data_IF_875753878663
#
_entry.id   IF_875753878663
#
_cell.length_a   1.000
_cell.length_b   1.000
_cell.length_c   1.000
_cell.angle_alpha   90.00
_cell.angle_beta   90.00
_cell.angle_gamma   90.00
#
_symmetry.space_group_name_H-M   'P 1'
#
loop_
_entity.id
_entity.type
_entity.pdbx_description
1 polymer ?
#
# COMPACT_ATOMS: atom_id res chain seq x y z
N UNK A 1 12.99 51.80 56.91
CA UNK A 1 13.64 51.10 56.28
C UNK A 1 12.19 50.01 56.21
N UNK A 2 11.16 50.14 56.18
CA UNK A 2 9.86 49.80 55.71
C UNK A 2 9.51 50.12 54.33
N UNK A 3 9.57 50.99 53.61
CA UNK A 3 8.97 51.73 52.14
C UNK A 3 9.75 51.06 50.90
N UNK A 4 10.68 50.49 50.98
CA UNK A 4 11.52 49.89 49.92
C UNK A 4 10.77 48.46 49.88
N UNK A 5 10.49 48.01 50.99
CA UNK A 5 10.49 46.23 50.87
C UNK A 5 8.75 46.10 50.15
N UNK A 6 7.86 47.11 50.14
CA UNK A 6 6.89 47.04 49.59
C UNK A 6 6.06 47.22 48.19
N UNK A 7 7.60 48.35 48.02
CA UNK A 7 7.30 48.09 46.58
C UNK A 7 7.92 47.24 45.42
N UNK A 8 8.95 46.66 46.38
CA UNK A 8 9.89 45.32 45.59
C UNK A 8 8.61 44.32 45.38
N UNK A 9 7.97 43.66 46.41
CA UNK A 9 6.68 42.56 46.33
C UNK A 9 6.01 43.07 45.18
N UNK A 10 5.28 44.17 45.02
CA UNK A 10 4.27 44.62 44.30
C UNK A 10 5.00 44.10 42.51
N UNK A 11 6.11 45.08 42.67
CA UNK A 11 6.88 44.38 41.16
C UNK A 11 7.30 43.24 40.91
N UNK A 12 7.76 42.38 41.48
CA UNK A 12 7.99 40.62 41.29
C UNK A 12 6.77 39.58 41.34
N UNK A 13 5.71 40.62 42.46
CA UNK A 13 4.22 39.65 41.70
C UNK A 13 3.82 39.73 39.89
N UNK A 14 3.98 41.09 39.99
CA UNK A 14 3.23 41.24 38.42
C UNK A 14 4.65 40.84 37.74
N UNK A 15 5.41 40.58 37.83
CA UNK A 15 6.69 40.03 36.77
C UNK A 15 6.06 38.44 36.28
N UNK A 16 5.91 38.02 37.83
CA UNK A 16 5.50 36.69 37.79
C UNK A 16 3.99 36.17 37.11
N UNK A 17 2.86 37.06 37.67
CA UNK A 17 1.58 36.93 36.90
C UNK A 17 1.63 37.24 35.65
N UNK A 18 2.23 38.04 34.84
CA UNK A 18 2.81 38.42 33.18
C UNK A 18 3.50 37.49 32.56
N UNK A 19 4.49 36.97 33.04
CA UNK A 19 5.00 35.30 32.90
C UNK A 19 4.11 34.43 32.90
N UNK A 20 3.72 34.28 34.19
CA UNK A 20 2.60 32.68 34.10
C UNK A 20 1.49 32.86 33.00
N UNK A 21 0.98 34.41 32.79
CA UNK A 21 0.16 34.30 31.95
C UNK A 21 0.64 34.13 30.20
N UNK A 22 2.12 34.68 29.80
CA UNK A 22 2.11 34.49 28.78
C UNK A 22 2.81 32.82 28.36
N UNK A 23 3.08 31.73 29.64
CA UNK A 23 3.61 30.40 29.11
C UNK A 23 2.19 30.16 29.40
N UNK A 24 0.98 30.27 29.74
CA UNK A 24 -0.05 29.46 29.36
C UNK A 24 -0.77 29.77 27.97
N UNK A 25 -0.50 31.30 27.58
CA UNK A 25 -0.75 31.62 26.25
C UNK A 25 0.14 30.98 24.81
N UNK A 26 1.28 30.95 25.17
CA UNK A 26 2.46 30.04 24.67
C UNK A 26 2.05 28.57 24.64
N UNK A 27 2.05 28.10 25.85
CA UNK A 27 1.28 26.46 25.60
C UNK A 27 0.40 26.23 25.07
N UNK A 28 -0.48 27.44 24.64
CA UNK A 28 -1.61 26.57 23.86
C UNK A 28 -1.95 27.26 22.70
N UNK A 29 -1.23 28.25 22.16
CA UNK A 29 -0.23 28.14 21.04
C UNK A 29 0.17 27.01 20.50
N UNK A 30 1.62 26.42 20.99
CA UNK A 30 2.09 25.71 20.83
C UNK A 30 1.39 24.29 20.51
N UNK A 31 0.57 23.72 21.61
CA UNK A 31 -0.30 22.84 21.39
C UNK A 31 -1.39 22.66 20.10
N UNK A 32 -1.61 24.48 19.77
CA UNK A 32 -2.68 24.13 18.36
C UNK A 32 -1.90 24.01 17.32
N UNK A 33 -0.49 24.80 17.27
CA UNK A 33 0.26 24.35 16.41
C UNK A 33 1.01 23.04 16.25
N UNK A 34 1.12 22.69 17.02
CA UNK A 34 1.54 20.78 17.17
C UNK A 34 -0.06 20.41 16.61
N UNK A 35 -1.07 20.53 16.91
CA UNK A 35 -2.42 20.00 16.53
C UNK A 35 -3.09 20.21 14.73
N UNK A 36 -2.25 21.05 14.73
CA UNK A 36 -2.52 21.69 12.68
C UNK A 36 -1.45 20.66 12.36
N UNK A 37 -0.27 20.53 12.84
CA UNK A 37 0.77 19.39 11.97
C UNK A 37 0.33 18.17 12.12
N UNK A 38 -0.63 17.47 12.90
CA UNK A 38 -0.73 16.11 12.62
C UNK A 38 -1.69 15.34 12.11
N UNK A 39 -2.39 16.43 10.98
CA UNK A 39 -3.56 16.70 10.00
C UNK A 39 -3.10 16.33 8.76
N UNK A 40 -1.88 15.86 8.55
CA UNK A 40 -1.32 15.64 7.34
C UNK A 40 -1.58 14.18 6.90
N UNK A 41 -2.68 14.02 6.59
CA UNK A 41 -3.34 12.37 6.42
C UNK A 41 -3.16 12.33 4.40
N UNK A 42 -1.68 11.31 4.61
CA UNK A 42 -1.25 11.64 3.48
C UNK A 42 -2.59 10.39 2.50
N UNK A 43 -3.18 11.33 1.62
CA UNK A 43 -4.18 10.36 1.12
C UNK A 43 -3.58 9.30 0.18
N UNK A 44 -3.41 8.27 0.16
CA UNK A 44 -2.83 7.05 -0.63
C UNK A 44 -3.90 6.56 -1.13
N UNK A 45 -4.02 6.95 -2.78
CA UNK A 45 -4.88 6.62 -3.54
C UNK A 45 -4.18 5.18 -3.94
N UNK A 46 -4.57 4.20 -3.54
CA UNK A 46 -4.62 2.71 -3.48
C UNK A 46 -4.94 2.42 -4.78
N UNK A 47 -4.20 1.94 -5.61
CA UNK A 47 -4.73 0.95 -7.17
C UNK A 47 -5.94 0.76 -7.10
N UNK A 48 -6.84 0.59 -7.81
CA UNK A 48 -7.85 0.26 -7.94
C UNK A 48 -7.87 -1.37 -8.26
N UNK A 49 -7.47 -2.51 -7.51
CA UNK A 49 -7.86 -3.35 -7.88
C UNK A 49 -9.40 -4.26 -7.16
N UNK A 50 -9.75 -5.16 -8.49
CA UNK A 50 -11.10 -5.92 -7.73
C UNK A 50 -11.19 -7.10 -7.81
N UNK A 51 -12.09 -7.54 -6.89
CA UNK A 51 -12.32 -8.71 -7.14
C UNK A 51 -13.09 -9.73 -8.13
N UNK A 52 -12.41 -11.13 -8.17
CA UNK A 52 -12.60 -11.64 -9.30
C UNK A 52 -13.25 -13.17 -9.39
N UNK A 53 -13.29 -13.36 -8.03
CA UNK A 53 -14.17 -14.47 -7.62
C UNK A 53 -12.77 -15.30 -5.97
N UNK A 54 -13.30 -14.00 -5.30
CA UNK A 54 -12.52 -14.51 -3.87
C UNK A 54 -13.34 -14.99 -3.28
N UNK A 55 -13.72 -16.48 -2.89
CA UNK A 55 -14.69 -17.31 -2.19
C UNK A 55 -14.08 -17.95 -0.64
N UNK A 56 -13.23 -18.24 -0.24
CA UNK A 56 -12.26 -18.56 0.62
C UNK A 56 -11.74 -17.59 1.47
N UNK A 57 -11.67 -16.39 0.91
CA UNK A 57 -11.04 -15.31 1.92
C UNK A 57 -11.33 -13.87 1.05
N UNK A 58 -10.90 -13.04 2.01
CA UNK A 58 -11.15 -11.41 1.75
C UNK A 58 -9.66 -10.75 1.33
N UNK A 59 -9.54 -9.85 0.26
CA UNK A 59 -8.69 -8.57 -0.11
C UNK A 59 -8.60 -8.10 0.95
N UNK A 60 -7.93 -7.33 1.66
CA UNK A 60 -7.35 -6.27 2.60
C UNK A 60 -6.84 -5.65 1.90
N UNK A 61 -5.83 -5.38 0.89
CA UNK A 61 -4.70 -4.41 0.50
C UNK A 61 -4.27 -5.23 -0.40
N UNK A 62 -3.74 -4.22 -1.98
CA UNK A 62 -3.22 -4.90 -3.17
C UNK A 62 -2.53 -3.80 -3.32
N UNK A 63 -0.70 -4.16 -3.35
CA UNK A 63 0.16 -2.90 -3.60
C UNK A 63 1.17 -3.79 -4.78
N UNK A 64 1.08 -2.74 -5.79
CA UNK A 64 2.03 -3.12 -6.95
C UNK A 64 3.14 -1.81 -7.51
N UNK A 65 3.93 -1.73 -7.45
CA UNK A 65 5.14 -1.47 -7.48
C UNK A 65 4.81 -0.53 -8.49
N UNK A 66 5.07 0.96 -8.76
CA UNK A 66 5.13 2.03 -9.94
C UNK A 66 3.70 2.02 -10.61
N UNK A 67 2.79 1.35 -9.63
CA UNK A 67 1.12 1.99 -9.62
C UNK A 67 0.36 2.98 -9.06
N UNK A 68 1.16 3.60 -8.38
CA UNK A 68 0.80 4.22 -6.99
C UNK A 68 -0.10 5.38 -7.67
N UNK A 69 -1.37 5.71 -7.14
CA UNK A 69 -2.57 6.43 -7.25
C UNK A 69 -2.81 6.46 -8.98
N UNK A 70 -2.49 5.36 -9.80
CA UNK A 70 -3.27 4.91 -10.93
C UNK A 70 -4.78 3.88 -10.65
N UNK A 71 -5.11 4.49 -11.75
CA UNK A 71 -6.25 3.54 -12.09
C UNK A 71 -6.21 2.65 -12.96
N UNK A 72 -5.37 2.40 -13.79
CA UNK A 72 -4.86 1.59 -14.57
C UNK A 72 -3.25 1.31 -14.90
N UNK A 73 -2.63 0.16 -14.42
CA UNK A 73 -1.28 0.18 -14.09
C UNK A 73 -0.85 -0.20 -15.03
N UNK A 74 0.65 0.66 -15.04
CA UNK A 74 1.53 0.71 -16.45
C UNK A 74 2.78 -0.15 -16.13
N UNK A 75 2.33 -1.42 -16.62
CA UNK A 75 3.59 -2.35 -16.84
C UNK A 75 4.65 -1.91 -17.86
N UNK A 76 5.97 -1.54 -17.54
CA UNK A 76 6.78 -1.11 -17.98
C UNK A 76 7.86 -2.48 -18.26
N UNK A 77 8.15 -2.48 -19.62
CA UNK A 77 8.81 -3.69 -20.48
C UNK A 77 10.73 -3.48 -19.64
N UNK A 78 11.19 -4.39 -19.26
CA UNK A 78 12.29 -4.50 -19.30
C UNK A 78 12.53 -4.44 -17.75
N UNK A 79 11.47 -3.79 -16.57
CA UNK A 79 11.30 -3.89 -15.40
C UNK A 79 11.17 -4.90 -15.09
N UNK A 80 11.32 -5.25 -13.17
CA UNK A 80 10.63 -6.05 -12.46
C UNK A 80 9.33 -5.43 -11.75
N UNK A 81 8.17 -5.84 -11.94
CA UNK A 81 6.98 -5.68 -11.37
C UNK A 81 6.73 -6.55 -9.87
N UNK A 82 6.98 -5.76 -8.62
CA UNK A 82 6.69 -6.73 -7.67
C UNK A 82 4.85 -6.45 -7.28
N UNK A 83 4.51 -6.86 -6.80
CA UNK A 83 2.96 -7.35 -6.03
C UNK A 83 3.04 -7.65 -4.90
N UNK A 84 2.35 -6.78 -3.99
CA UNK A 84 1.50 -7.59 -2.46
C UNK A 84 0.61 -7.46 -2.31
N UNK A 85 -0.25 -8.24 -2.37
CA UNK A 85 -1.51 -9.13 -1.79
C UNK A 85 -1.73 -9.19 -0.40
N UNK A 86 -2.44 -8.46 0.50
CA UNK A 86 -2.85 -8.55 2.05
C UNK A 86 -4.09 -9.38 1.83
N UNK A 87 -4.48 -10.85 2.48
CA UNK A 87 -5.47 -11.09 2.57
C UNK A 87 -5.85 -11.83 4.39
N UNK A 88 -7.50 -12.22 4.36
CA UNK A 88 -7.93 -13.04 5.36
C UNK A 88 -8.32 -14.28 4.75
N UNK A 89 -7.39 -15.21 5.06
CA UNK A 89 -8.23 -16.48 5.11
C UNK A 89 -9.85 -16.82 5.72
N UNK A 90 -10.21 -17.56 5.05
CA UNK A 90 -11.48 -18.12 5.98
C UNK A 90 -11.36 -19.54 6.04
N UNK A 91 -10.66 -19.77 5.59
CA UNK A 91 -10.40 -21.52 5.35
C UNK A 91 -9.03 -22.01 5.97
N UNK A 92 -8.77 -23.03 6.32
CA UNK A 92 -7.69 -23.30 6.96
C UNK A 92 -7.20 -24.70 5.52
N UNK A 93 -5.89 -24.17 5.32
CA UNK A 93 -5.25 -25.11 3.89
C UNK A 93 -3.71 -24.97 4.49
N UNK A 94 -3.35 -26.47 3.68
CA UNK A 94 -1.85 -26.61 3.94
C UNK A 94 -1.17 -26.22 2.51
N UNK A 95 -1.56 -25.97 1.67
CA UNK A 95 -1.07 -25.44 0.63
C UNK A 95 -1.80 -24.38 -0.10
N UNK A 96 -0.90 -23.29 -0.64
CA UNK A 96 -1.42 -21.96 -1.35
C UNK A 96 -1.19 -22.20 -2.85
N UNK A 97 -1.64 -22.05 -3.59
CA UNK A 97 -0.80 -22.24 -5.32
C UNK A 97 -1.27 -20.87 -5.68
N UNK A 98 -0.28 -19.83 -5.95
CA UNK A 98 -0.14 -18.96 -7.13
C UNK A 98 -0.28 -18.90 -7.99
N UNK A 99 -1.33 -18.70 -9.41
CA UNK A 99 -1.59 -18.45 -10.59
C UNK A 99 -1.63 -17.08 -10.99
N UNK A 100 -0.88 -16.90 -11.75
CA UNK A 100 -0.94 -15.37 -12.65
C UNK A 100 -1.86 -15.41 -14.28
N UNK A 101 -2.47 -14.75 -14.60
CA UNK A 101 -3.10 -14.60 -15.66
C UNK A 101 -2.80 -13.23 -16.48
N UNK A 102 -2.80 -13.22 -17.43
CA UNK A 102 -2.80 -12.04 -17.93
C UNK A 102 -3.96 -12.55 -19.51
N UNK A 103 -4.70 -11.33 -19.52
CA UNK A 103 -6.19 -11.33 -20.35
C UNK A 103 -6.32 -10.00 -21.04
N UNK A 104 -6.43 -10.57 -22.18
CA UNK A 104 -6.56 -9.62 -23.38
C UNK A 104 -8.01 -9.87 -24.23
N UNK A 105 -8.81 -8.78 -24.35
CA UNK A 105 -10.59 -9.57 -24.52
C UNK A 105 -10.89 -11.08 -24.30
N UNK A 106 -10.80 -11.96 -25.05
CA UNK A 106 -11.20 -13.19 -25.00
C UNK A 106 -10.50 -13.94 -24.43
N UNK A 107 -9.15 -13.92 -24.93
CA UNK A 107 -7.72 -14.35 -25.08
C UNK A 107 -6.83 -14.49 -23.13
N UNK A 108 -7.01 -15.56 -22.17
CA UNK A 108 -6.28 -15.51 -20.90
C UNK A 108 -5.44 -16.68 -21.68
N UNK A 109 -4.34 -16.21 -20.90
CA UNK A 109 -2.85 -16.61 -21.12
C UNK A 109 -1.97 -16.83 -19.69
N UNK A 110 -2.15 -18.10 -18.76
CA UNK A 110 -1.43 -17.94 -17.51
C UNK A 110 0.37 -17.94 -18.00
N UNK A 111 0.96 -16.90 -16.66
CA UNK A 111 2.05 -16.65 -16.95
C UNK A 111 2.74 -17.98 -16.06
N UNK A 112 3.76 -18.00 -16.71
CA UNK A 112 5.02 -19.28 -15.74
C UNK A 112 5.81 -18.80 -14.61
N UNK A 113 4.98 -19.06 -13.50
CA UNK A 113 5.82 -18.57 -12.39
C UNK A 113 6.80 -19.47 -12.03
N UNK A 114 8.50 -19.22 -11.94
CA UNK A 114 9.57 -20.12 -10.71
C UNK A 114 9.34 -20.97 -10.20
N UNK A 115 8.33 -20.74 -9.32
CA UNK A 115 7.50 -21.28 -8.00
C UNK A 115 6.42 -20.93 -7.93
N UNK A 116 5.51 -21.83 -8.01
CA UNK A 116 3.46 -21.60 -7.74
C UNK A 116 3.34 -21.85 -6.21
N UNK A 117 4.30 -22.27 -5.53
CA UNK A 117 3.38 -22.90 -3.89
C UNK A 117 3.79 -20.97 -3.49
N UNK A 118 2.86 -20.95 -2.83
CA UNK A 118 3.11 -19.52 -2.16
C UNK A 118 3.58 -20.11 -0.71
N UNK A 119 3.50 -20.92 -0.01
CA UNK A 119 3.92 -21.11 1.18
C UNK A 119 5.23 -21.31 1.00
N UNK A 120 5.62 -21.60 -0.15
CA UNK A 120 7.10 -21.92 -0.34
C UNK A 120 8.06 -20.61 -0.41
N UNK A 121 6.99 -19.65 -0.72
CA UNK A 121 7.90 -18.41 -1.32
C UNK A 121 7.22 -17.09 -0.67
N UNK A 122 6.55 -17.42 0.51
CA UNK A 122 6.67 -16.10 1.68
C UNK A 122 5.16 -16.06 2.54
N UNK A 123 4.52 -17.14 2.17
CA UNK A 123 3.19 -17.29 3.03
C UNK A 123 3.24 -18.83 4.25
N UNK A 124 3.19 -18.26 5.40
CA UNK A 124 3.24 -19.16 6.40
C UNK A 124 2.04 -20.08 6.20
N UNK A 125 2.73 -21.57 6.31
CA UNK A 125 1.32 -22.36 6.16
C UNK A 125 1.40 -23.78 7.30
N UNK A 126 0.43 -24.47 7.92
CA UNK A 126 -1.00 -24.09 6.97
C UNK A 126 -1.08 -22.34 7.49
N UNK A 127 -2.02 -21.77 6.22
CA UNK A 127 -2.76 -20.65 6.90
C UNK A 127 -4.08 -21.47 7.09
N UNK A 128 -4.54 -20.46 8.24
CA UNK A 128 -6.21 -20.61 9.57
C UNK A 128 -6.58 -19.61 9.39
N UNK A 129 -8.35 -20.19 9.40
CA UNK A 129 -9.47 -19.42 9.36
C UNK A 129 -9.15 -17.52 10.21
N UNK A 130 -9.65 -16.99 9.18
CA UNK A 130 -9.24 -15.47 10.24
C UNK A 130 -7.84 -14.62 10.58
N UNK A 131 -7.22 -15.54 10.06
CA UNK A 131 -5.78 -14.85 9.89
C UNK A 131 -5.24 -14.15 8.68
N UNK A 132 -4.61 -13.20 8.74
CA UNK A 132 -4.07 -11.89 7.52
C UNK A 132 -2.97 -12.51 6.75
N UNK A 133 -2.64 -12.76 5.88
CA UNK A 133 -1.76 -12.68 5.22
C UNK A 133 -1.00 -12.43 4.34
N UNK A 134 0.39 -11.48 4.04
CA UNK A 134 1.03 -11.24 2.88
C UNK A 134 1.28 -11.76 2.16
N UNK A 135 1.08 -12.00 0.80
CA UNK A 135 1.95 -12.74 -0.60
C UNK A 135 2.37 -11.75 -1.32
N UNK A 136 4.06 -11.94 -1.54
CA UNK A 136 4.49 -11.32 -2.27
C UNK A 136 5.10 -11.58 -3.65
N UNK A 137 4.80 -11.41 -4.43
CA UNK A 137 5.31 -11.83 -6.06
C UNK A 137 6.26 -11.03 -6.91
N UNK A 138 7.30 -11.18 -7.64
CA UNK A 138 8.23 -10.57 -8.26
C UNK A 138 8.05 -10.90 -9.64
N UNK A 139 7.34 -10.46 -10.84
CA UNK A 139 7.75 -10.74 -12.15
C UNK A 139 8.87 -9.68 -12.99
N UNK A 140 9.24 -9.93 -14.00
CA UNK A 140 9.45 -9.65 -15.19
C UNK A 140 8.82 -9.27 -16.25
N UNK A 141 8.81 -8.03 -16.76
CA UNK A 141 7.92 -7.60 -17.92
C UNK A 141 9.09 -8.05 -19.39
N UNK A 142 8.80 -8.74 -20.06
CA UNK A 142 9.89 -9.15 -21.06
C UNK A 142 9.60 -8.42 -22.01
N UNK A 143 10.90 -8.02 -22.93
CA UNK A 143 10.81 -7.05 -23.75
C UNK A 143 10.35 -7.31 -25.39
N UNK A 144 9.98 -8.68 -25.60
CA UNK A 144 9.13 -9.37 -26.38
C UNK A 144 7.76 -8.62 -26.10
N UNK A 145 6.62 -8.09 -25.28
CA UNK A 145 5.90 -8.18 -25.01
C UNK A 145 5.37 -7.09 -25.48
N UNK A 146 3.81 -7.34 -26.24
CA UNK A 146 3.34 -6.00 -27.11
C UNK A 146 3.04 -5.01 -26.23
N UNK A 147 2.68 -3.61 -26.47
CA UNK A 147 2.28 -2.75 -25.74
C UNK A 147 0.98 -2.66 -26.46
N UNK A 148 0.24 -3.13 -25.36
CA UNK A 148 -1.41 -3.10 -25.17
C UNK A 148 -1.65 -3.45 -23.71
N UNK A 149 -3.40 -2.52 -23.68
CA UNK A 149 -4.19 -3.24 -22.32
C UNK A 149 -4.09 -4.64 -22.18
N UNK A 150 -3.73 -5.13 -20.70
CA UNK A 150 -3.97 -6.49 -20.09
C UNK A 150 -4.52 -6.63 -19.10
N UNK A 151 -5.87 -6.92 -18.74
CA UNK A 151 -6.00 -7.38 -16.84
C UNK A 151 -5.10 -8.31 -16.77
N UNK A 152 -4.54 -8.04 -15.41
CA UNK A 152 -3.74 -9.28 -14.65
C UNK A 152 -4.86 -9.70 -13.56
N UNK A 153 -4.42 -11.23 -13.57
CA UNK A 153 -5.51 -11.89 -13.00
C UNK A 153 -4.37 -12.40 -11.84
N UNK A 154 -4.60 -12.39 -10.42
CA UNK A 154 -3.99 -13.33 -9.20
C UNK A 154 -4.99 -14.18 -8.80
N UNK A 155 -4.34 -15.21 -8.47
CA UNK A 155 -5.36 -16.50 -7.77
C UNK A 155 -4.10 -16.94 -6.80
N UNK A 156 -4.94 -16.91 -5.60
CA UNK A 156 -4.21 -17.99 -4.83
C UNK A 156 -5.48 -18.70 -4.21
N UNK A 157 -4.71 -20.06 -4.57
CA UNK A 157 -5.57 -21.37 -4.49
C UNK A 157 -5.56 -22.38 -3.49
N UNK A 158 -6.14 -22.60 -2.70
CA UNK A 158 -6.01 -23.78 -1.23
C UNK A 158 -5.79 -25.16 -1.74
N UNK A 159 -5.90 -25.96 -1.19
CA UNK A 159 -5.61 -27.27 -1.19
C UNK A 159 -6.88 -28.26 -1.64
N UNK A 160 -8.22 -27.20 -1.78
CA UNK A 160 -9.35 -28.04 -2.29
C UNK A 160 -9.72 -27.39 -3.61
N UNK A 161 -8.79 -26.98 -4.47
CA UNK A 161 -8.75 -25.86 -5.65
C UNK A 161 -9.52 -24.73 -5.65
N UNK A 162 -9.76 -24.00 -4.70
CA UNK A 162 -10.76 -22.58 -4.62
C UNK A 162 -9.96 -21.26 -4.46
N UNK A 163 -10.22 -20.33 -4.88
CA UNK A 163 -9.70 -18.91 -4.68
C UNK A 163 -10.18 -18.72 -3.20
N UNK A 164 -8.91 -18.70 -2.42
CA UNK A 164 -8.81 -17.74 -1.35
C UNK A 164 -9.22 -16.28 -1.76
N UNK A 165 -8.52 -16.20 -2.31
CA UNK A 165 -8.44 -14.39 -3.17
C UNK A 165 -7.96 -14.75 -5.19
N UNK A 166 -8.77 -13.74 -5.32
CA UNK A 166 -9.09 -13.83 -6.81
C UNK A 166 -8.64 -11.94 -7.15
N UNK A 167 -7.86 -11.56 -7.80
CA UNK A 167 -6.96 -10.62 -7.66
C UNK A 167 -6.84 -9.67 -9.37
N UNK A 168 -7.92 -8.77 -9.68
CA UNK A 168 -8.00 -8.58 -10.90
C UNK A 168 -6.94 -6.95 -11.15
N UNK A 169 -5.89 -6.80 -11.46
CA UNK A 169 -5.70 -5.38 -12.06
C UNK A 169 -5.62 -5.01 -13.12
N UNK A 170 -6.49 -3.96 -13.70
CA UNK A 170 -6.34 -3.14 -15.24
C UNK A 170 -5.15 -3.19 -15.02
N UNK A 171 -4.67 -3.15 -16.30
CA UNK A 171 -3.15 -2.72 -16.65
C UNK A 171 -3.04 -2.36 -18.15
N UNK A 172 -2.06 -1.65 -18.42
CA UNK A 172 -1.18 -1.73 -19.87
C UNK A 172 -0.23 -1.84 -19.56
N UNK A 173 0.86 -2.59 -20.75
CA UNK A 173 2.38 -2.58 -20.97
C UNK A 173 2.66 -1.30 -22.15
N UNK A 174 3.82 -0.43 -21.34
CA UNK A 174 4.15 0.50 -21.69
C UNK A 174 5.65 0.25 -21.94
N UNK A 175 6.32 0.64 -22.76
CA UNK A 175 7.56 0.38 -23.19
C UNK A 175 8.34 1.92 -23.02
N UNK A 176 9.67 2.00 -22.79
CA UNK A 176 10.37 3.15 -23.16
C UNK A 176 10.18 3.69 -24.25
N UNK A 177 9.24 5.16 -24.47
CA UNK A 177 9.88 5.83 -25.60
C UNK A 177 11.36 5.95 -25.57
N UNK A 178 11.70 5.66 -26.73
CA UNK A 178 13.32 6.21 -27.04
C UNK A 178 14.07 7.17 -26.55
N UNK A 179 15.10 7.49 -25.93
CA UNK A 179 15.46 8.83 -25.31
C UNK A 179 16.04 9.97 -26.07
N UNK A 180 15.88 9.22 -27.40
CA UNK A 180 16.07 10.33 -28.47
C UNK A 180 15.26 11.16 -29.03
N UNK A 181 13.64 11.16 -28.60
CA UNK A 181 12.99 12.17 -28.80
C UNK A 181 12.76 13.11 -28.23
N UNK A 182 13.35 13.00 -26.68
CA UNK A 182 13.52 14.08 -25.74
C UNK A 182 14.54 14.91 -25.80
N UNK A 183 15.51 14.88 -26.90
CA UNK A 183 16.26 15.90 -26.91
C UNK A 183 16.06 16.53 -28.76
N UNK A 184 14.78 16.77 -29.28
CA UNK A 184 14.74 17.48 -30.37
C UNK A 184 13.82 18.62 -30.03
#
# INVERSE_FOLDING_TARGET
MFSVIFTINLLIICTLFLFKMGLKIVLLNVVYLTFILSVSQCLVNNLKADDCGSTHGTIINVDVSGCDGEDICPLKIGTNVTMTATFTSDVKSRTLTAAVYGKVGIFKRKFKLPDSNACDTGVACPISPKETYNYTLTIFIAENYPKIAVDVELHLIDDTNVDVICVLIPSHIVGDLPTVVQII
#
